data_IF_363086308604
#
_entry.id   IF_363086308604
#
_cell.length_a   1.000
_cell.length_b   1.000
_cell.length_c   1.000
_cell.angle_alpha   90.00
_cell.angle_beta   90.00
_cell.angle_gamma   90.00
#
_symmetry.space_group_name_H-M   'P 1'
#
loop_
_entity.id
_entity.type
_entity.pdbx_description
1 polymer ?
#
# COMPACT_ATOMS: atom_id res chain seq x y z
N UNK A 1 -9.66 -20.59 -50.97
CA UNK A 1 -10.12 -20.15 -49.50
C UNK A 1 -8.32 -20.09 -49.28
N UNK A 2 -7.57 -18.51 -49.17
CA UNK A 2 -6.94 -18.24 -48.14
C UNK A 2 -6.38 -18.72 -46.90
N UNK A 3 -6.10 -19.86 -46.15
CA UNK A 3 -5.51 -19.88 -44.59
C UNK A 3 -5.46 -18.64 -44.12
N UNK A 4 -6.42 -18.62 -42.82
CA UNK A 4 -5.86 -17.47 -41.62
C UNK A 4 -4.39 -17.59 -41.40
N UNK A 5 -4.16 -16.34 -41.78
CA UNK A 5 -2.58 -15.95 -41.07
C UNK A 5 -3.10 -16.06 -39.36
N UNK A 6 -2.72 -16.96 -38.41
CA UNK A 6 -2.60 -17.46 -37.56
C UNK A 6 -1.45 -16.56 -37.16
N UNK A 7 -1.41 -15.32 -37.38
CA UNK A 7 0.12 -14.83 -37.25
C UNK A 7 0.84 -15.30 -35.59
N UNK A 8 1.58 -16.56 -35.37
CA UNK A 8 2.24 -16.61 -33.90
C UNK A 8 2.75 -15.60 -33.06
N UNK A 9 2.09 -15.11 -32.49
CA UNK A 9 2.69 -13.96 -31.58
C UNK A 9 3.51 -14.72 -31.16
N UNK A 10 4.85 -14.21 -31.42
CA UNK A 10 6.00 -14.59 -30.81
C UNK A 10 6.02 -13.92 -29.19
N UNK A 11 5.81 -14.73 -28.23
CA UNK A 11 5.40 -14.59 -27.06
C UNK A 11 6.99 -14.04 -26.16
N UNK A 12 7.85 -13.94 -26.91
CA UNK A 12 9.12 -13.07 -26.67
C UNK A 12 9.21 -11.61 -26.80
N UNK A 13 8.23 -11.50 -27.95
CA UNK A 13 7.88 -10.35 -28.72
C UNK A 13 6.73 -9.65 -28.00
N UNK A 14 6.20 -9.98 -26.76
CA UNK A 14 5.10 -9.34 -26.15
C UNK A 14 5.54 -8.69 -24.72
N UNK A 15 5.00 -7.93 -24.42
CA UNK A 15 4.98 -7.30 -23.03
C UNK A 15 3.53 -6.94 -22.59
N UNK A 16 3.54 -7.41 -21.36
CA UNK A 16 1.98 -7.47 -20.30
C UNK A 16 2.22 -6.62 -19.60
N UNK A 17 1.59 -5.39 -19.61
CA UNK A 17 1.50 -4.41 -18.65
C UNK A 17 0.45 -4.23 -17.61
N UNK A 18 0.12 -4.36 -16.42
CA UNK A 18 -0.72 -4.49 -15.73
C UNK A 18 -0.76 -3.39 -14.53
N UNK A 19 -1.38 -2.06 -14.89
CA UNK A 19 -1.07 -0.93 -14.09
C UNK A 19 -2.16 -1.20 -12.92
N UNK A 20 -1.35 -0.63 -12.04
CA UNK A 20 -2.11 -0.38 -10.44
C UNK A 20 -1.81 0.76 -9.41
N UNK A 21 -3.11 1.36 -8.55
CA UNK A 21 -2.80 2.78 -7.85
C UNK A 21 -1.28 2.38 -7.01
N UNK A 22 -1.12 1.44 -6.87
CA UNK A 22 0.62 1.37 -5.46
C UNK A 22 1.28 0.45 -6.66
N UNK A 23 0.88 -0.27 -7.25
CA UNK A 23 2.07 -1.01 -7.97
C UNK A 23 1.78 -1.01 -9.13
N UNK A 24 2.80 -0.90 -10.08
CA UNK A 24 2.73 -1.89 -11.81
C UNK A 24 3.41 -2.78 -12.08
N UNK A 25 2.63 -4.21 -12.61
CA UNK A 25 3.33 -5.07 -12.85
C UNK A 25 3.65 -5.35 -14.13
N UNK A 26 4.38 -5.46 -14.65
CA UNK A 26 5.23 -5.57 -16.14
C UNK A 26 5.91 -6.74 -16.07
N UNK A 27 5.83 -7.32 -17.71
CA UNK A 27 6.94 -8.78 -18.21
C UNK A 27 6.18 -9.62 -19.05
N UNK A 28 7.23 -10.35 -19.67
CA UNK A 28 7.12 -10.81 -20.97
C UNK A 28 5.94 -11.97 -20.76
N UNK A 29 4.94 -12.34 -21.65
CA UNK A 29 3.72 -13.95 -21.53
C UNK A 29 4.72 -15.02 -21.09
N UNK A 30 6.16 -15.33 -21.51
CA UNK A 30 7.18 -16.14 -20.73
C UNK A 30 7.57 -15.89 -19.69
N UNK A 31 7.34 -14.89 -18.86
CA UNK A 31 7.76 -14.44 -17.62
C UNK A 31 7.33 -15.44 -16.50
N UNK A 32 8.29 -16.11 -15.68
CA UNK A 32 7.40 -16.66 -14.86
C UNK A 32 6.59 -15.87 -13.49
N UNK A 33 7.41 -14.59 -13.42
CA UNK A 33 6.57 -13.47 -12.36
C UNK A 33 7.03 -12.98 -13.29
N UNK A 34 6.00 -11.78 -12.96
CA UNK A 34 6.17 -10.24 -13.64
C UNK A 34 7.38 -9.33 -12.50
N UNK A 35 7.38 -8.42 -13.04
CA UNK A 35 8.30 -7.74 -12.52
C UNK A 35 7.11 -6.26 -12.00
N UNK A 36 7.57 -6.35 -10.84
CA UNK A 36 6.69 -5.11 -9.87
C UNK A 36 7.39 -4.34 -9.25
N UNK A 37 6.85 -2.81 -9.58
CA UNK A 37 7.55 -1.86 -9.41
C UNK A 37 6.74 -0.25 -8.80
N UNK A 38 6.82 -0.04 -7.80
CA UNK A 38 6.08 1.19 -6.98
C UNK A 38 5.69 1.96 -8.40
N UNK A 39 4.82 1.88 -8.47
CA UNK A 39 4.01 3.04 -9.13
C UNK A 39 3.97 4.48 -8.83
N UNK A 40 4.86 5.18 -9.10
CA UNK A 40 5.04 6.79 -8.07
C UNK A 40 6.39 6.99 -9.36
N UNK A 41 6.76 8.37 -8.96
CA UNK A 41 7.60 9.23 -9.81
C UNK A 41 7.72 10.15 -8.84
N UNK A 42 9.33 10.42 -8.47
CA UNK A 42 9.66 11.93 -7.78
C UNK A 42 10.18 12.86 -8.32
N UNK A 43 9.89 14.38 -8.67
CA UNK A 43 10.33 15.39 -9.81
C UNK A 43 11.27 15.81 -8.97
N UNK A 44 12.30 16.46 -9.12
CA UNK A 44 13.06 17.73 -8.55
C UNK A 44 11.81 18.86 -8.58
N UNK A 45 12.31 19.59 -7.39
CA UNK A 45 11.47 20.70 -7.26
C UNK A 45 12.18 21.89 -8.49
N UNK A 46 11.56 22.74 -9.00
CA UNK A 46 11.89 23.86 -9.67
C UNK A 46 12.10 24.90 -8.61
N UNK A 47 13.50 26.05 -9.18
CA UNK A 47 13.41 26.92 -8.01
C UNK A 47 12.20 27.78 -7.60
N UNK A 48 12.27 27.95 -6.14
CA UNK A 48 10.58 29.04 -6.16
C UNK A 48 9.39 27.62 -5.85
N UNK A 49 9.51 26.67 -6.59
CA UNK A 49 8.03 25.85 -6.68
C UNK A 49 7.44 25.68 -5.67
N UNK A 50 6.12 25.35 -5.32
CA UNK A 50 5.73 24.76 -4.12
C UNK A 50 6.29 22.91 -3.73
N UNK A 51 6.14 22.36 -2.66
CA UNK A 51 6.28 21.10 -2.23
C UNK A 51 4.47 20.69 -2.77
N UNK A 52 4.82 19.05 -3.50
CA UNK A 52 3.40 18.53 -3.83
C UNK A 52 4.12 16.84 -3.39
N UNK A 53 2.71 16.25 -2.64
CA UNK A 53 3.29 15.16 -2.65
C UNK A 53 1.60 14.17 -3.17
N UNK A 54 1.68 13.19 -3.35
CA UNK A 54 0.63 12.93 -3.71
C UNK A 54 -0.31 12.30 -2.15
N UNK A 55 -1.31 12.02 -2.40
CA UNK A 55 -1.90 11.56 -1.09
C UNK A 55 -1.98 10.00 -1.17
N UNK A 56 -0.90 9.22 0.00
CA UNK A 56 -0.74 8.18 -0.74
C UNK A 56 -1.73 7.27 0.28
N UNK A 57 -2.14 7.58 1.76
CA UNK A 57 -2.81 7.20 2.53
C UNK A 57 -4.25 7.86 2.21
N UNK A 58 -5.66 7.47 3.17
CA UNK A 58 -6.17 7.98 3.56
C UNK A 58 -6.27 9.48 3.78
N UNK A 59 -6.47 10.39 2.59
CA UNK A 59 -6.17 12.05 2.95
C UNK A 59 -6.18 11.85 4.99
N UNK A 60 -5.76 12.39 5.91
CA UNK A 60 -6.04 13.43 6.75
C UNK A 60 -7.04 14.31 6.35
N UNK A 61 -8.06 13.96 6.33
CA UNK A 61 -8.94 14.79 6.29
C UNK A 61 -9.79 15.08 7.63
N UNK A 62 -9.97 16.59 7.43
CA UNK A 62 -10.37 16.99 8.95
C UNK A 62 -12.08 16.37 8.69
N UNK A 63 -12.27 15.19 9.20
CA UNK A 63 -13.85 14.99 9.82
C UNK A 63 -14.75 16.14 10.01
N UNK A 64 -15.63 16.35 9.34
CA UNK A 64 -16.70 17.29 9.97
C UNK A 64 -16.97 16.05 11.18
N UNK A 65 -18.04 17.08 11.69
CA UNK A 65 -18.70 16.19 13.15
C UNK A 65 -19.58 15.07 12.32
N UNK A 66 -20.45 15.26 11.20
CA UNK A 66 -21.56 14.67 10.67
C UNK A 66 -20.64 12.98 10.33
N UNK A 67 -19.30 13.21 9.63
CA UNK A 67 -18.38 12.03 9.00
C UNK A 67 -18.02 11.38 10.02
N UNK A 68 -17.14 11.96 11.17
CA UNK A 68 -16.77 11.33 12.27
C UNK A 68 -17.89 10.67 13.36
N UNK A 69 -19.41 11.06 13.10
CA UNK A 69 -20.46 10.10 13.87
C UNK A 69 -20.86 9.36 12.95
N UNK A 70 -21.00 9.23 11.63
CA UNK A 70 -20.72 7.87 11.06
C UNK A 70 -19.74 7.17 10.96
N UNK A 71 -18.61 7.50 11.33
CA UNK A 71 -17.49 6.60 11.09
C UNK A 71 -17.72 5.66 12.47
N UNK A 72 -18.12 6.33 13.79
CA UNK A 72 -18.29 5.49 15.05
C UNK A 72 -19.70 4.39 14.75
N UNK A 73 -19.90 4.95 14.01
CA UNK A 73 -21.81 4.13 13.57
C UNK A 73 -21.31 2.95 12.53
N UNK A 74 -20.28 3.25 12.01
CA UNK A 74 -19.90 2.33 11.07
C UNK A 74 -18.98 1.40 12.22
N UNK A 75 -17.89 2.02 13.00
CA UNK A 75 -17.31 0.81 13.58
C UNK A 75 -18.00 -0.06 14.58
N UNK A 76 -19.06 0.26 14.94
CA UNK A 76 -19.66 0.22 16.23
C UNK A 76 -20.55 -1.53 15.05
N UNK A 77 -20.86 -0.69 14.07
CA UNK A 77 -21.36 -2.50 13.04
C UNK A 77 -20.47 -2.90 13.26
N UNK A 78 -19.45 -2.57 12.50
CA UNK A 78 -18.42 -3.91 12.80
C UNK A 78 -18.08 -4.58 13.63
N UNK A 79 -18.22 -3.87 14.93
CA UNK A 79 -18.02 -4.24 16.12
C UNK A 79 -19.29 -5.57 16.84
N UNK A 80 -20.33 -4.90 16.37
CA UNK A 80 -21.31 -6.16 16.78
C UNK A 80 -21.13 -7.49 15.67
N UNK A 81 -20.52 -7.21 14.63
CA UNK A 81 -20.86 -8.26 13.29
C UNK A 81 -19.29 -9.14 13.99
N UNK A 82 -18.13 -8.73 14.25
CA UNK A 82 -17.31 -9.51 15.10
C UNK A 82 -17.84 -10.29 15.96
N UNK A 83 -18.25 -9.68 16.98
CA UNK A 83 -19.35 -10.08 18.16
C UNK A 83 -20.03 -11.29 18.58
N UNK A 84 -21.00 -11.50 17.25
CA UNK A 84 -21.59 -12.39 16.93
C UNK A 84 -21.65 -13.42 16.14
N UNK A 85 -20.46 -13.11 15.78
CA UNK A 85 -19.52 -14.43 15.21
C UNK A 85 -18.40 -15.37 15.91
N UNK A 86 -18.93 -16.71 15.91
CA UNK A 86 -17.98 -17.50 16.78
C UNK A 86 -16.68 -17.50 16.32
N UNK A 87 -15.36 -17.86 17.27
CA UNK A 87 -14.21 -17.97 17.05
C UNK A 87 -14.21 -19.89 16.58
N UNK A 88 -13.02 -20.38 16.10
CA UNK A 88 -13.12 -21.70 14.90
C UNK A 88 -13.03 -22.92 16.20
N UNK A 89 -13.11 -22.58 17.89
CA UNK A 89 -13.35 -22.95 18.92
C UNK A 89 -14.88 -23.11 19.46
N UNK A 90 -15.49 -22.29 18.91
CA UNK A 90 -17.26 -22.00 19.29
C UNK A 90 -16.92 -21.08 20.04
N UNK A 91 -16.17 -20.28 20.78
CA UNK A 91 -16.13 -19.58 21.55
C UNK A 91 -16.46 -18.04 21.57
N UNK A 92 -17.02 -17.10 22.32
CA UNK A 92 -17.30 -15.77 22.28
C UNK A 92 -16.20 -15.30 21.91
N UNK A 93 -15.84 -14.19 21.29
CA UNK A 93 -14.85 -12.97 21.29
C UNK A 93 -15.34 -11.84 21.92
N UNK A 94 -13.92 -11.96 23.10
CA UNK A 94 -14.03 -10.65 23.69
C UNK A 94 -12.90 -9.52 23.76
N UNK A 95 -13.38 -8.21 23.26
CA UNK A 95 -12.11 -7.29 22.65
C UNK A 95 -11.75 -6.97 23.71
N UNK A 96 -10.26 -6.50 23.57
CA UNK A 96 -9.80 -5.88 24.89
C UNK A 96 -10.09 -4.38 24.47
N UNK A 97 -10.47 -3.23 25.80
CA UNK A 97 -10.91 -2.15 25.88
C UNK A 97 -9.68 -1.31 25.13
N UNK A 98 -9.79 -0.49 24.02
CA UNK A 98 -8.47 0.57 23.54
C UNK A 98 -8.01 1.12 24.78
N UNK A 99 -8.03 1.62 25.23
CA UNK A 99 -7.66 2.67 26.95
C UNK A 99 -6.73 1.29 27.48
N UNK A 100 -6.72 0.06 27.34
CA UNK A 100 -5.85 -0.85 28.31
C UNK A 100 -4.91 -1.17 27.42
N UNK A 101 -5.42 -1.19 25.73
CA UNK A 101 -3.98 -1.29 25.32
C UNK A 101 -3.06 -0.31 24.97
N UNK A 102 -3.91 1.02 24.73
CA UNK A 102 -2.85 2.39 24.99
C UNK A 102 -2.17 2.38 26.01
N UNK A 103 -2.84 1.92 27.35
CA UNK A 103 -1.83 2.57 28.05
C UNK A 103 -0.57 1.11 28.32
N UNK A 104 -0.88 0.15 27.75
CA UNK A 104 0.47 -0.74 27.91
C UNK A 104 1.30 -0.09 26.49
N UNK A 105 0.77 0.22 25.32
CA UNK A 105 1.82 0.16 24.42
C UNK A 105 1.97 2.15 24.61
N UNK A 106 2.09 2.36 25.73
CA UNK A 106 2.96 4.07 26.09
C UNK A 106 4.02 3.46 26.65
N UNK A 107 4.33 2.54 27.39
CA UNK A 107 5.13 1.49 28.17
C UNK A 107 6.14 0.79 27.45
N UNK A 108 5.79 0.75 26.14
CA UNK A 108 6.81 -0.11 25.85
C UNK A 108 7.83 0.97 25.00
N UNK A 109 9.10 0.58 25.02
CA UNK A 109 10.17 1.37 24.41
C UNK A 109 11.25 0.55 23.26
N UNK A 110 11.33 0.88 22.16
CA UNK A 110 11.89 0.48 20.52
C UNK A 110 12.82 -0.09 21.57
N UNK A 111 13.26 -1.52 21.25
CA UNK A 111 15.05 -1.81 21.22
C UNK A 111 15.42 -1.90 19.83
N UNK A 112 16.33 -1.89 19.46
CA UNK A 112 17.41 -1.92 18.35
C UNK A 112 18.03 -3.02 18.46
N UNK A 113 17.55 -3.78 17.24
CA UNK A 113 18.02 -4.82 16.79
C UNK A 113 19.30 -4.81 16.23
N UNK A 114 20.23 -5.85 16.94
CA UNK A 114 21.83 -5.08 15.68
C UNK A 114 21.64 -6.23 14.61
N UNK A 115 20.62 -7.31 14.54
CA UNK A 115 20.44 -8.01 13.38
C UNK A 115 19.98 -7.61 12.02
N UNK A 116 18.93 -6.73 12.59
CA UNK A 116 18.21 -5.99 11.47
C UNK A 116 18.95 -5.39 10.73
N UNK A 117 18.46 -5.43 9.47
CA UNK A 117 18.55 -4.55 8.38
C UNK A 117 18.21 -3.16 8.79
N UNK A 118 19.34 -1.66 8.67
CA UNK A 118 19.17 -0.57 8.52
C UNK A 118 18.22 -0.39 7.29
N UNK A 119 17.52 0.60 8.08
CA UNK A 119 16.62 0.83 6.96
C UNK A 119 17.78 2.14 6.03
N UNK A 120 17.16 1.67 4.68
CA UNK A 120 17.88 2.33 3.76
C UNK A 120 18.07 3.79 3.52
N UNK A 121 19.16 3.94 3.65
CA UNK A 121 19.91 5.55 3.30
C UNK A 121 18.96 6.48 2.73
N UNK A 122 18.39 7.64 3.25
CA UNK A 122 17.73 8.76 2.38
C UNK A 122 18.96 9.10 0.81
N UNK A 123 18.14 9.24 0.22
CA UNK A 123 19.00 9.27 -1.49
C UNK A 123 18.99 10.37 -1.85
N UNK A 124 20.05 11.34 -1.25
CA UNK A 124 20.04 12.88 -1.98
C UNK A 124 21.16 12.75 -3.33
N UNK A 125 19.97 12.65 -4.36
CA UNK A 125 20.20 12.47 -5.80
C UNK A 125 20.05 13.83 -6.42
N UNK A 126 20.86 14.20 -7.18
CA UNK A 126 20.64 15.33 -8.16
C UNK A 126 20.07 15.19 -9.36
N UNK A 127 19.39 14.02 -9.57
CA UNK A 127 18.33 13.25 -10.33
C UNK A 127 17.41 14.22 -10.65
N UNK A 128 17.23 14.68 -11.84
CA UNK A 128 15.78 15.77 -11.90
C UNK A 128 14.32 14.69 -12.00
N UNK A 129 14.43 13.34 -12.24
CA UNK A 129 13.42 12.48 -11.99
C UNK A 129 14.08 11.14 -11.34
N UNK A 130 12.82 10.64 -10.27
CA UNK A 130 13.26 9.32 -9.53
C UNK A 130 11.94 8.19 -9.73
N UNK A 131 11.82 7.32 -10.11
CA UNK A 131 10.69 6.48 -10.69
C UNK A 131 11.29 5.07 -9.93
N UNK A 132 9.84 4.28 -9.74
CA UNK A 132 9.81 2.93 -8.86
C UNK A 132 10.15 3.00 -7.43
N UNK A 133 11.11 2.62 -6.97
CA UNK A 133 11.54 2.11 -5.41
C UNK A 133 12.75 3.02 -5.25
N UNK A 134 13.19 4.06 -6.04
CA UNK A 134 14.08 5.19 -5.91
C UNK A 134 13.53 6.05 -5.46
N UNK A 135 11.88 6.26 -5.49
CA UNK A 135 11.29 7.30 -4.84
C UNK A 135 10.97 7.67 -3.48
#
# INVERSE_FOLDING_TARGET
>A
MPEPFTEQVDAQACIILHPGSRYLRIGRPSDSLPHTVLHAIARKRKPGGPVYLDSFLVPHAKLDRDSVQELEECRLKVSHILQSSLTSDGSRRFATPPPQLASNNKRIKPVIDEEAEASPTWVEGDKEILVGDEV
#
